data_IF_198705933155
#
_entry.id   IF_198705933155
#
_cell.length_a   1.000
_cell.length_b   1.000
_cell.length_c   1.000
_cell.angle_alpha   90.00
_cell.angle_beta   90.00
_cell.angle_gamma   90.00
#
_symmetry.space_group_name_H-M   'P 1'
#
loop_
_entity.id
_entity.type
_entity.pdbx_description
1 polymer ?
#
# COMPACT_ATOMS: atom_id res chain seq x y z
N UNK A 1 8.77 -11.75 -0.19
CA UNK A 1 8.23 -13.64 0.09
C UNK A 1 9.69 -13.79 -0.20
N UNK A 2 10.30 -14.94 0.37
CA UNK A 2 11.08 -15.89 0.17
C UNK A 2 10.91 -17.26 0.55
N UNK A 3 11.71 -18.11 -0.87
CA UNK A 3 10.98 -19.95 -0.95
C UNK A 3 12.52 -20.30 -0.76
N UNK A 4 12.78 -21.26 0.36
CA UNK A 4 13.94 -22.28 0.35
C UNK A 4 13.35 -23.41 0.08
N UNK A 5 14.41 -24.09 -1.02
CA UNK A 5 13.89 -25.53 -1.00
C UNK A 5 14.99 -26.11 -0.49
N UNK A 6 15.27 -26.67 0.51
CA UNK A 6 16.02 -27.91 1.07
C UNK A 6 16.04 -29.11 0.28
N UNK A 7 17.50 -29.07 -0.37
CA UNK A 7 17.46 -30.87 -0.91
C UNK A 7 18.31 -31.38 -0.60
N UNK A 8 18.38 -33.38 -0.04
CA UNK A 8 19.46 -34.14 0.04
C UNK A 8 19.73 -34.82 -1.08
N UNK A 9 20.76 -35.31 -1.02
CA UNK A 9 21.10 -36.01 -2.57
C UNK A 9 20.58 -37.65 -2.28
N UNK A 10 20.04 -38.45 -2.76
CA UNK A 10 19.58 -39.44 -3.31
C UNK A 10 20.14 -40.94 -3.85
N UNK A 11 21.27 -40.08 -3.60
CA UNK A 11 22.14 -41.61 -4.89
C UNK A 11 22.28 -41.70 -6.55
N UNK A 12 21.10 -40.98 -7.14
CA UNK A 12 21.08 -40.42 -8.61
C UNK A 12 21.02 -39.15 -9.04
N UNK A 13 22.13 -38.24 -9.92
CA UNK A 13 21.70 -37.10 -10.55
C UNK A 13 20.91 -37.26 -11.49
N UNK A 14 20.19 -35.76 -11.04
CA UNK A 14 19.63 -35.61 -11.52
C UNK A 14 19.86 -34.84 -13.32
N UNK A 15 21.01 -34.46 -13.57
CA UNK A 15 21.25 -33.44 -14.41
C UNK A 15 20.62 -32.25 -14.20
N UNK A 16 21.18 -31.06 -15.25
CA UNK A 16 20.99 -29.95 -14.90
C UNK A 16 19.49 -29.64 -15.21
N UNK A 17 18.82 -30.33 -16.07
CA UNK A 17 17.42 -30.24 -16.36
C UNK A 17 16.30 -30.72 -15.26
N UNK A 18 16.68 -31.93 -14.75
CA UNK A 18 16.43 -32.53 -13.77
C UNK A 18 16.00 -31.61 -12.47
N UNK A 19 16.97 -31.32 -12.49
CA UNK A 19 17.56 -29.88 -11.03
C UNK A 19 16.77 -29.04 -11.44
N UNK A 20 16.65 -28.11 -12.41
CA UNK A 20 15.55 -27.06 -12.57
C UNK A 20 13.86 -27.86 -12.53
N UNK A 21 14.05 -28.59 -12.75
CA UNK A 21 12.34 -28.85 -12.68
C UNK A 21 11.83 -29.41 -11.28
N UNK A 22 12.91 -29.76 -10.56
CA UNK A 22 12.88 -30.64 -9.08
C UNK A 22 12.57 -29.20 -8.23
N UNK A 23 13.42 -27.78 -8.59
CA UNK A 23 13.27 -26.70 -7.60
C UNK A 23 12.30 -25.98 -7.85
N UNK A 24 12.11 -25.68 -9.42
CA UNK A 24 11.03 -24.90 -9.50
C UNK A 24 9.67 -25.30 -9.77
N UNK A 25 9.22 -26.72 -9.46
CA UNK A 25 8.33 -27.16 -9.45
C UNK A 25 8.36 -27.51 -7.96
N UNK A 26 8.80 -27.46 -6.84
CA UNK A 26 8.69 -27.84 -5.50
C UNK A 26 8.75 -26.05 -5.07
N UNK A 27 9.28 -25.16 -6.08
CA UNK A 27 8.94 -23.84 -5.28
C UNK A 27 7.08 -22.97 -6.03
N UNK A 28 7.08 -23.38 -6.79
CA UNK A 28 5.80 -23.55 -7.42
C UNK A 28 4.51 -23.42 -6.82
N UNK A 29 4.63 -25.36 -6.12
CA UNK A 29 3.53 -25.90 -5.48
C UNK A 29 3.66 -25.30 -4.02
N UNK A 30 4.70 -24.41 -3.28
CA UNK A 30 4.35 -24.05 -2.32
C UNK A 30 3.94 -22.96 -2.45
N UNK A 31 4.43 -21.95 -3.60
CA UNK A 31 3.63 -20.52 -4.03
C UNK A 31 1.62 -20.75 -4.06
N UNK A 32 1.75 -22.04 -4.50
CA UNK A 32 0.24 -22.39 -5.16
C UNK A 32 -0.46 -22.35 -3.98
N UNK A 33 0.19 -23.03 -2.48
CA UNK A 33 -0.43 -23.09 -1.85
C UNK A 33 -0.64 -22.16 -0.44
N UNK A 34 0.23 -21.33 -1.00
CA UNK A 34 0.60 -20.11 0.17
C UNK A 34 -0.61 -19.28 0.01
N UNK A 35 -1.21 -18.80 1.36
CA UNK A 35 -2.16 -17.49 1.22
C UNK A 35 -1.74 -16.32 0.88
N UNK A 36 -2.33 -15.73 -0.22
CA UNK A 36 -1.95 -14.23 -1.28
C UNK A 36 -2.49 -13.17 -0.59
N UNK A 37 -1.83 -12.45 -0.10
CA UNK A 37 -2.12 -11.14 -0.08
C UNK A 37 -1.92 -10.18 -1.27
N UNK A 38 -2.63 -9.22 -1.80
CA UNK A 38 -2.87 -8.20 -3.05
C UNK A 38 -1.06 -7.31 -2.16
N UNK A 39 -0.30 -7.33 -3.49
CA UNK A 39 0.81 -6.36 -3.23
C UNK A 39 0.31 -4.86 -3.74
N UNK A 40 -0.66 -4.13 -2.87
CA UNK A 40 -0.49 -2.63 -3.22
C UNK A 40 0.15 -1.55 -2.79
N UNK A 41 0.10 -1.24 -4.46
CA UNK A 41 1.60 0.29 -4.32
C UNK A 41 0.65 1.77 -3.71
N UNK A 42 0.90 2.13 -2.62
CA UNK A 42 0.87 3.09 -1.52
C UNK A 42 1.56 4.78 -2.30
N UNK A 43 0.53 6.04 -2.01
CA UNK A 43 0.92 7.10 -2.22
C UNK A 43 1.01 7.66 -1.10
N UNK A 44 1.12 8.51 -0.31
CA UNK A 44 1.18 9.55 0.85
C UNK A 44 1.12 11.03 0.55
N UNK A 45 0.02 11.19 1.08
CA UNK A 45 -0.22 12.98 0.65
C UNK A 45 0.02 13.46 2.29
N UNK A 46 0.26 14.62 2.27
CA UNK A 46 0.04 16.24 3.06
C UNK A 46 -0.45 16.33 2.91
N UNK A 47 -1.83 16.57 4.19
CA UNK A 47 -2.89 17.64 3.63
C UNK A 47 -2.49 18.50 4.90
N UNK A 48 -2.53 19.99 4.39
CA UNK A 48 -3.11 20.78 5.20
C UNK A 48 -4.16 21.19 5.44
N UNK A 49 -5.56 21.49 6.41
CA UNK A 49 -6.81 22.05 6.61
C UNK A 49 -7.10 22.37 8.18
N UNK A 50 -8.15 23.34 7.78
CA UNK A 50 -8.40 24.13 8.84
C UNK A 50 -9.23 22.91 9.94
N UNK A 51 -9.50 22.77 11.06
CA UNK A 51 -9.78 21.93 11.97
C UNK A 51 -11.59 21.58 11.57
N UNK A 52 -12.62 22.59 10.88
CA UNK A 52 -13.76 22.47 10.40
C UNK A 52 -13.88 21.47 9.55
N UNK A 53 -12.60 21.14 8.33
CA UNK A 53 -12.45 20.58 7.60
C UNK A 53 -12.41 19.19 8.22
N UNK A 54 -11.22 18.69 8.81
CA UNK A 54 -10.43 17.64 9.57
C UNK A 54 -11.15 16.68 9.62
N UNK A 55 -12.54 16.58 10.33
CA UNK A 55 -13.74 15.81 10.53
C UNK A 55 -14.08 15.06 9.32
N UNK A 56 -14.28 16.20 8.38
CA UNK A 56 -14.78 15.74 6.90
C UNK A 56 -14.04 15.34 5.76
N UNK A 57 -12.90 15.86 6.01
CA UNK A 57 -11.49 14.96 5.17
C UNK A 57 -11.62 13.38 5.65
N UNK A 58 -11.20 13.42 6.92
CA UNK A 58 -11.52 11.83 7.49
C UNK A 58 -12.52 11.26 7.43
N UNK A 59 -13.70 11.37 7.83
CA UNK A 59 -14.73 10.36 6.86
C UNK A 59 -14.57 10.56 5.47
N UNK A 60 -14.20 11.61 4.56
CA UNK A 60 -14.43 11.07 3.06
C UNK A 60 -12.96 9.71 2.42
N UNK A 61 -11.91 10.24 3.54
CA UNK A 61 -10.35 8.93 2.73
C UNK A 61 -11.65 8.11 3.71
N UNK A 62 -12.23 7.55 4.82
CA UNK A 62 -12.76 6.29 5.55
C UNK A 62 -13.20 5.72 4.54
N UNK A 63 -13.98 6.85 3.21
CA UNK A 63 -14.54 5.79 2.31
C UNK A 63 -14.00 4.93 0.80
N UNK A 64 -13.17 5.02 0.72
CA UNK A 64 -12.17 4.63 0.08
C UNK A 64 -10.95 3.60 0.81
N UNK A 65 -11.53 1.99 0.08
CA UNK A 65 -10.59 1.28 0.81
C UNK A 65 -9.33 0.79 0.66
N UNK A 66 -8.62 0.79 1.74
CA UNK A 66 -7.22 0.65 2.14
C UNK A 66 -6.90 2.29 2.24
N UNK A 67 -7.42 3.51 2.29
CA UNK A 67 -7.24 4.32 2.99
C UNK A 67 -6.75 4.89 4.34
N UNK A 68 -5.77 5.21 4.54
CA UNK A 68 -5.64 5.63 6.04
C UNK A 68 -5.39 6.89 5.95
N UNK A 69 -5.61 8.00 7.17
CA UNK A 69 -5.83 8.93 7.40
C UNK A 69 -4.80 9.30 9.26
N UNK A 70 -3.91 10.02 9.31
CA UNK A 70 -3.13 10.25 10.58
C UNK A 70 -2.83 11.49 10.39
N UNK A 71 -3.50 11.81 12.17
CA UNK A 71 -2.55 13.50 12.33
C UNK A 71 -1.38 13.19 12.86
N UNK A 72 -0.66 13.93 12.05
CA UNK A 72 0.88 14.53 11.67
C UNK A 72 1.07 15.23 12.69
N UNK A 73 0.12 16.41 12.95
CA UNK A 73 0.45 17.93 13.76
C UNK A 73 -0.66 18.64 13.70
N UNK A 74 -0.66 19.65 14.57
CA UNK A 74 -1.37 20.89 14.34
C UNK A 74 -0.44 21.91 14.39
N UNK A 75 -1.21 23.19 13.55
CA UNK A 75 -1.02 24.27 13.45
C UNK A 75 -1.75 25.21 14.15
N UNK A 76 -1.20 26.07 14.20
CA UNK A 76 -1.72 27.71 14.47
C UNK A 76 -3.42 27.80 14.15
N UNK A 77 -3.70 27.32 12.63
CA UNK A 77 -5.60 27.25 11.99
C UNK A 77 -6.08 26.27 11.71
N UNK A 78 -5.05 25.34 12.03
CA UNK A 78 -5.50 24.12 11.31
C UNK A 78 -4.92 22.56 12.02
N UNK A 79 -5.05 21.54 11.14
CA UNK A 79 -4.44 20.35 11.54
C UNK A 79 -3.70 19.95 9.85
N UNK A 80 -2.42 19.08 10.02
CA UNK A 80 -1.77 18.49 9.26
C UNK A 80 -1.87 16.96 9.41
N UNK A 81 -2.74 16.57 8.45
CA UNK A 81 -2.96 14.68 8.26
C UNK A 81 -2.06 13.99 7.06
N UNK A 82 -1.63 13.14 7.41
CA UNK A 82 -0.67 11.87 6.14
C UNK A 82 -1.84 11.01 5.90
N UNK A 83 -2.14 11.05 5.18
CA UNK A 83 -3.13 10.65 4.02
C UNK A 83 -2.13 9.19 3.20
N UNK A 84 -2.50 7.80 3.31
CA UNK A 84 -1.96 6.86 3.02
C UNK A 84 -3.13 6.40 2.02
N UNK A 85 -3.06 6.27 0.76
CA UNK A 85 -3.63 6.03 -0.26
C UNK A 85 -3.10 5.03 -0.98
N UNK A 86 -3.82 4.01 -2.03
CA UNK A 86 -3.89 2.88 -3.08
C UNK A 86 -3.35 4.16 -4.47
N UNK A 87 -2.19 4.05 -5.04
CA UNK A 87 -1.63 4.95 -6.52
C UNK A 87 -3.20 4.65 -6.77
N UNK A 88 -3.96 3.84 -7.21
CA UNK A 88 -4.97 3.27 -8.01
C UNK A 88 -6.51 4.30 -7.99
N UNK A 89 -5.85 4.91 -6.83
CA UNK A 89 -7.50 5.66 -5.61
C UNK A 89 -6.96 7.25 -5.47
N UNK A 90 -5.28 7.78 -5.71
CA UNK A 90 -4.57 8.92 -6.01
C UNK A 90 -5.33 10.23 -6.11
N UNK A 91 -5.51 9.93 -7.55
CA UNK A 91 -6.81 11.53 -7.75
C UNK A 91 -8.20 11.47 -7.21
N UNK A 92 -8.82 10.32 -7.23
CA UNK A 92 -10.06 10.11 -6.55
C UNK A 92 -9.94 10.53 -5.00
N UNK A 93 -9.04 10.09 -4.29
CA UNK A 93 -9.19 11.03 -3.20
C UNK A 93 -8.31 12.20 -3.14
N UNK A 94 -7.69 12.78 -3.92
CA UNK A 94 -7.44 14.06 -4.16
C UNK A 94 -8.65 15.03 -4.23
N UNK A 95 -9.15 14.62 -5.40
CA UNK A 95 -10.77 15.44 -6.17
C UNK A 95 -11.33 15.55 -4.84
N UNK A 96 -11.92 13.81 -3.78
CA UNK A 96 -12.73 14.36 -2.83
C UNK A 96 -12.27 14.89 -1.73
N UNK A 97 -11.07 15.37 -1.16
CA UNK A 97 -10.47 16.22 -0.11
C UNK A 97 -10.34 17.73 -1.08
N UNK A 98 -10.10 17.83 -2.00
CA UNK A 98 -10.42 19.62 -2.99
C UNK A 98 -11.99 19.86 -2.31
N UNK A 99 -13.32 18.95 -2.96
CA UNK A 99 -14.35 19.40 -2.87
C UNK A 99 -14.80 19.25 -1.57
N UNK A 100 -14.56 18.16 -0.38
CA UNK A 100 -14.91 18.71 0.75
C UNK A 100 -14.50 19.60 1.54
N UNK A 101 -13.60 20.26 1.43
CA UNK A 101 -13.05 21.52 1.54
C UNK A 101 -12.42 23.28 0.48
N UNK A 102 -13.74 22.76 -0.32
CA UNK A 102 -14.34 23.67 -1.33
C UNK A 102 -12.85 23.95 -1.39
N UNK A 103 -11.73 23.26 -1.90
CA UNK A 103 -10.11 23.76 -2.57
C UNK A 103 -9.38 24.37 -1.26
N UNK A 104 -9.96 24.43 0.14
CA UNK A 104 -9.10 25.10 0.92
C UNK A 104 -7.94 24.46 1.68
N UNK A 105 -7.95 22.79 1.51
CA UNK A 105 -6.71 22.42 1.82
C UNK A 105 -5.87 22.19 0.97
N UNK A 106 -4.62 22.21 1.47
CA UNK A 106 -3.48 22.69 1.06
C UNK A 106 -3.43 20.79 0.93
N UNK A 107 -2.91 20.37 -0.41
CA UNK A 107 -2.60 19.20 -0.57
C UNK A 107 -1.48 18.66 -1.20
N UNK A 108 -0.10 17.97 -0.58
CA UNK A 108 1.16 18.00 -1.24
C UNK A 108 1.04 16.21 -1.37
N UNK A 109 2.36 15.69 -2.22
CA UNK A 109 2.58 14.32 -1.99
C UNK A 109 4.13 14.67 -1.72
N UNK A 110 4.08 13.57 -0.93
CA UNK A 110 5.39 13.46 0.29
C UNK A 110 6.06 12.32 -0.69
N UNK A 111 7.52 13.29 -0.53
CA UNK A 111 8.79 12.08 -0.97
C UNK A 111 8.84 11.03 -0.11
N UNK A 112 8.87 10.10 -1.10
CA UNK A 112 8.93 8.57 -0.61
C UNK A 112 10.44 8.54 0.09
#
# INVERSE_FOLDING_TARGET
MAVVVSRWFGGVLLGAGGLVRAYGGTASACLHAADRQPIISYAVLSVTCAFADEARIRTGVGAFTAALAETNGFTAEGVQLQIKVPCERLDDVIRMITDVSRGQAKVQKSPV
#
